data_IF_307905954566
#
_entry.id   IF_307905954566
#
_cell.length_a   1.000
_cell.length_b   1.000
_cell.length_c   1.000
_cell.angle_alpha   90.00
_cell.angle_beta   90.00
_cell.angle_gamma   90.00
#
_symmetry.space_group_name_H-M   'P 1'
#
loop_
_entity.id
_entity.type
_entity.pdbx_description
1 polymer ?
#
# COMPACT_ATOMS: atom_id res chain seq x y z
N UNK A 1 -11.50 1.03 19.97
CA UNK A 1 -10.68 2.23 19.15
C UNK A 1 -11.22 2.30 18.01
N UNK A 2 -11.72 3.03 17.48
CA UNK A 2 -12.41 3.83 16.32
C UNK A 2 -10.62 3.75 15.36
N UNK A 3 -10.85 2.97 14.39
CA UNK A 3 -9.86 2.71 13.20
C UNK A 3 -10.00 4.16 12.57
N UNK A 4 -8.32 5.02 12.62
CA UNK A 4 -8.76 6.26 11.63
C UNK A 4 -7.49 5.94 10.44
N UNK A 5 -7.85 5.94 9.14
CA UNK A 5 -7.58 6.03 7.84
C UNK A 5 -6.13 7.49 7.96
N UNK A 6 -5.18 7.26 7.69
CA UNK A 6 -4.47 8.51 7.53
C UNK A 6 -4.61 8.77 5.56
N UNK A 7 -4.27 9.98 5.45
CA UNK A 7 -4.21 9.92 3.82
C UNK A 7 -2.97 10.00 3.04
N UNK A 8 -1.94 9.52 3.72
CA UNK A 8 -0.79 8.91 3.40
C UNK A 8 -0.56 7.21 3.10
N UNK A 9 -1.36 6.89 3.67
CA UNK A 9 -2.36 5.06 3.54
C UNK A 9 -2.93 5.23 2.05
N UNK A 10 -3.54 6.52 2.23
CA UNK A 10 -4.45 6.26 1.18
C UNK A 10 -3.82 7.05 -0.38
N UNK A 11 -2.61 7.43 -0.47
CA UNK A 11 -2.23 7.78 -1.46
C UNK A 11 -1.01 6.63 -1.64
N UNK A 12 -0.44 5.78 -0.85
CA UNK A 12 0.54 4.59 -0.83
C UNK A 12 -0.22 3.48 -1.64
N UNK A 13 -2.10 3.09 -1.23
CA UNK A 13 -2.94 2.69 -1.59
C UNK A 13 -3.16 2.99 -3.14
N UNK A 14 -3.30 4.03 -3.79
CA UNK A 14 -3.79 4.39 -5.32
C UNK A 14 -2.77 4.46 -5.97
N UNK A 15 -1.22 4.62 -5.17
CA UNK A 15 -0.21 4.94 -6.31
C UNK A 15 0.53 2.94 -6.17
N UNK A 16 0.38 2.26 -5.39
CA UNK A 16 0.88 0.94 -5.61
C UNK A 16 -0.14 0.33 -6.96
N UNK A 17 -1.36 0.51 -6.63
CA UNK A 17 -2.75 0.04 -7.35
C UNK A 17 -2.05 0.83 -8.83
N UNK A 18 -1.59 1.89 -9.28
CA UNK A 18 -1.55 2.55 -10.42
C UNK A 18 -0.08 1.49 -10.72
N UNK A 19 0.73 1.46 -9.83
CA UNK A 19 2.27 0.77 -10.48
C UNK A 19 2.17 -0.61 -10.46
N UNK A 20 1.50 -1.20 -9.93
CA UNK A 20 1.43 -2.63 -9.74
C UNK A 20 2.53 -3.07 -9.23
N UNK A 21 3.35 -2.51 -8.69
CA UNK A 21 4.35 -2.37 -8.04
C UNK A 21 4.87 -1.77 -6.58
N UNK A 22 5.61 -2.19 -5.52
CA UNK A 22 5.40 -0.90 -4.22
C UNK A 22 6.71 -1.06 -4.88
N UNK A 23 7.69 -1.20 -5.57
CA UNK A 23 9.44 -0.67 -5.98
C UNK A 23 8.76 0.47 -6.62
N UNK A 24 8.17 0.37 -7.47
CA UNK A 24 7.78 1.62 -8.78
C UNK A 24 6.84 2.24 -7.76
N UNK A 25 6.09 2.10 -6.48
CA UNK A 25 4.99 3.46 -6.05
C UNK A 25 6.10 4.26 -4.95
N UNK A 26 6.95 3.06 -4.60
CA UNK A 26 8.38 3.55 -3.50
C UNK A 26 8.64 5.17 -4.30
N UNK A 27 9.49 4.30 -5.50
CA UNK A 27 9.96 5.73 -6.05
C UNK A 27 9.31 6.88 -6.46
N UNK A 28 8.28 6.83 -7.56
CA UNK A 28 7.34 7.59 -7.21
C UNK A 28 6.73 8.51 -5.81
N UNK A 29 6.63 7.98 -5.04
CA UNK A 29 6.79 8.73 -4.03
C UNK A 29 7.63 9.44 -2.68
N UNK A 30 8.80 9.19 -3.61
CA UNK A 30 9.95 9.11 -2.54
C UNK A 30 10.21 8.78 -0.87
N UNK A 31 9.53 7.32 -1.57
CA UNK A 31 9.36 6.57 0.00
C UNK A 31 10.84 5.87 0.33
N UNK A 32 11.08 4.81 1.18
CA UNK A 32 11.58 4.03 1.28
C UNK A 32 10.88 2.42 0.97
N UNK A 33 11.09 1.58 0.31
CA UNK A 33 10.04 0.56 -0.02
C UNK A 33 9.36 0.11 1.35
N UNK A 34 10.32 0.20 2.39
CA UNK A 34 9.66 -0.97 3.85
C UNK A 34 8.37 0.10 4.65
N UNK A 35 8.86 1.72 4.42
CA UNK A 35 8.00 2.55 4.76
C UNK A 35 6.92 2.65 3.81
N UNK A 36 6.58 2.25 2.94
CA UNK A 36 5.66 1.96 1.77
C UNK A 36 4.94 0.89 2.12
N UNK A 37 5.47 -0.49 2.20
CA UNK A 37 5.18 -1.31 2.79
C UNK A 37 4.38 -1.67 4.10
N UNK A 38 4.67 -1.01 4.97
CA UNK A 38 4.00 -1.09 6.20
C UNK A 38 2.94 0.09 6.44
N UNK A 39 2.66 1.09 5.41
CA UNK A 39 1.70 2.37 5.29
C UNK A 39 0.38 1.20 4.81
N UNK A 40 0.87 0.17 3.80
CA UNK A 40 -0.10 -0.60 3.16
C UNK A 40 -0.72 -1.30 4.22
N UNK A 41 0.69 -2.09 5.04
CA UNK A 41 -0.27 -2.94 6.10
C UNK A 41 -0.85 -2.35 7.17
N UNK A 42 -0.73 -1.16 7.63
CA UNK A 42 -1.17 -0.38 8.45
C UNK A 42 -3.10 -0.15 8.03
N UNK A 43 -2.95 0.01 7.01
CA UNK A 43 -4.46 0.35 6.00
C UNK A 43 -5.11 -0.70 6.21
N UNK A 44 -4.77 -2.28 5.64
CA UNK A 44 -5.09 -3.04 6.19
C UNK A 44 -5.46 -4.21 7.15
N UNK A 45 -4.62 -3.76 7.83
CA UNK A 45 -4.82 -3.73 9.00
C UNK A 45 -6.23 -3.23 9.92
N UNK A 46 -6.09 -1.89 9.58
CA UNK A 46 -7.10 -1.37 10.06
C UNK A 46 -8.54 -0.81 9.62
N UNK A 47 -8.43 -1.56 8.31
CA UNK A 47 -10.11 -1.83 7.63
C UNK A 47 -10.17 -3.44 7.49
N UNK A 48 -9.48 -4.12 8.58
CA UNK A 48 -9.78 -5.77 8.28
C UNK A 48 -9.97 -6.56 7.14
N UNK A 49 -9.29 -5.69 5.83
CA UNK A 49 -9.14 -6.58 4.63
C UNK A 49 -8.12 -6.25 4.51
N UNK A 50 -7.89 -7.10 3.36
CA UNK A 50 -6.61 -7.67 1.91
C UNK A 50 -6.99 -6.96 1.59
N UNK A 51 -6.12 -5.71 0.45
CA UNK A 51 -6.23 -4.92 -0.94
C UNK A 51 -5.78 -5.09 -1.50
N UNK A 52 -4.70 -5.87 -1.46
CA UNK A 52 -3.81 -6.17 -2.43
C UNK A 52 -3.07 -7.86 -2.30
N UNK A 53 -3.28 -8.37 -3.21
CA UNK A 53 -3.11 -9.58 -3.88
C UNK A 53 -0.82 -9.41 -3.81
N UNK A 54 -0.42 -10.10 -3.21
CA UNK A 54 1.24 -10.54 -3.37
C UNK A 54 1.75 -11.50 -4.38
N UNK A 55 2.65 -11.35 -5.55
CA UNK A 55 2.70 -11.76 -6.40
C UNK A 55 4.40 -12.14 -6.86
N UNK A 56 4.58 -13.33 -7.53
CA UNK A 56 6.05 -13.54 -7.84
C UNK A 56 6.72 -12.22 -8.63
N UNK A 57 5.82 -11.63 -9.70
CA UNK A 57 5.71 -10.32 -10.79
C UNK A 57 5.16 -9.28 -10.28
N UNK A 58 4.94 -9.04 -9.28
CA UNK A 58 4.31 -7.86 -8.39
C UNK A 58 2.86 -7.88 -7.62
N UNK A 59 2.36 -6.60 -7.54
CA UNK A 59 1.08 -6.68 -6.87
C UNK A 59 -0.19 -6.40 -7.68
N UNK A 60 -1.41 -7.11 -7.23
CA UNK A 60 -2.96 -6.53 -7.98
C UNK A 60 -3.58 -6.36 -7.06
N UNK A 61 -5.04 -5.57 -7.20
CA UNK A 61 -5.92 -5.61 -6.14
C UNK A 61 -6.16 -6.77 -5.90
N UNK A 62 -7.53 -6.90 -5.13
CA UNK A 62 -8.14 -7.98 -4.55
C UNK A 62 -9.18 -8.20 -4.90
#
# INVERSE_FOLDING_TARGET
MAFQVKIHQIRAFVEVARQGSIRGASRMLNMSQPALSKSIQELEEGLAAQLFFRRSKGVTLT
#
